data_IF_541764303255
#
_entry.id   IF_541764303255
#
_cell.length_a   1.000
_cell.length_b   1.000
_cell.length_c   1.000
_cell.angle_alpha   90.00
_cell.angle_beta   90.00
_cell.angle_gamma   90.00
#
_symmetry.space_group_name_H-M   'P 1'
#
loop_
_entity.id
_entity.type
_entity.pdbx_description
1 polymer ?
#
# COMPACT_ATOMS: atom_id res chain seq x y z
N UNK A 1 10.46 -4.40 -17.37
CA UNK A 1 9.49 -3.68 -15.92
C UNK A 1 9.64 -2.29 -16.29
N UNK A 2 8.25 -1.53 -15.88
CA UNK A 2 8.41 -0.47 -16.30
C UNK A 2 8.70 0.73 -14.26
N UNK A 3 9.64 1.14 -15.05
CA UNK A 3 10.60 2.12 -13.59
C UNK A 3 9.50 2.14 -12.86
N UNK A 4 9.19 1.69 -11.01
CA UNK A 4 8.49 2.60 -10.35
C UNK A 4 8.94 3.70 -10.51
N UNK A 5 8.00 5.06 -9.97
CA UNK A 5 7.37 5.99 -9.76
C UNK A 5 7.20 6.52 -8.35
N UNK A 6 8.06 6.94 -7.32
CA UNK A 6 7.44 7.26 -6.31
C UNK A 6 7.70 8.98 -5.61
N UNK A 7 6.66 9.17 -5.38
CA UNK A 7 6.44 11.00 -5.43
C UNK A 7 6.06 11.20 -3.82
N UNK A 8 6.80 12.16 -2.95
CA UNK A 8 6.37 12.53 -1.66
C UNK A 8 6.51 13.42 -1.20
N UNK A 9 4.94 14.21 -1.04
CA UNK A 9 4.30 15.51 -1.21
C UNK A 9 4.34 15.95 0.25
N UNK A 10 5.76 16.36 1.19
CA UNK A 10 5.78 16.50 2.38
C UNK A 10 5.39 17.85 2.87
N UNK A 11 4.60 18.38 3.95
CA UNK A 11 4.57 19.51 4.39
C UNK A 11 4.85 19.53 5.62
N UNK A 12 5.96 20.08 5.82
CA UNK A 12 6.63 19.79 7.29
C UNK A 12 7.22 18.29 7.64
N UNK A 13 6.98 17.79 8.56
CA UNK A 13 7.64 16.40 8.80
C UNK A 13 6.88 14.66 8.31
N UNK A 14 5.77 15.26 8.01
CA UNK A 14 5.06 14.23 7.42
C UNK A 14 4.32 14.79 5.88
N UNK A 15 3.63 13.25 5.53
CA UNK A 15 2.54 13.81 4.30
C UNK A 15 2.42 12.68 3.05
N UNK A 16 1.50 12.57 2.35
CA UNK A 16 1.64 11.62 1.47
C UNK A 16 2.31 11.57 0.50
N UNK A 17 2.49 9.53 0.16
CA UNK A 17 3.25 9.13 -0.30
C UNK A 17 2.99 8.41 -1.27
N UNK A 18 2.64 8.45 -2.50
CA UNK A 18 2.42 7.80 -3.58
C UNK A 18 3.97 6.73 -4.31
N UNK A 19 3.29 5.26 -4.75
CA UNK A 19 4.49 4.12 -5.30
C UNK A 19 3.30 4.28 -6.70
N UNK A 20 4.01 4.13 -7.81
CA UNK A 20 3.06 4.30 -9.21
C UNK A 20 4.03 3.38 -10.47
N UNK A 21 3.19 2.21 -10.63
CA UNK A 21 4.24 1.36 -11.54
C UNK A 21 3.57 1.60 -13.01
N UNK A 22 2.47 2.43 -13.02
CA UNK A 22 2.06 2.71 -14.50
C UNK A 22 1.88 4.23 -14.59
N UNK A 23 1.96 4.84 -15.71
CA UNK A 23 2.15 5.90 -16.14
C UNK A 23 0.83 6.64 -16.86
N UNK A 24 -0.47 5.79 -16.91
CA UNK A 24 -1.75 6.55 -17.19
C UNK A 24 -2.34 6.64 -16.54
N UNK A 25 -4.07 6.96 -16.53
CA UNK A 25 -4.89 7.38 -15.82
C UNK A 25 -4.87 5.69 -14.78
N UNK A 26 -4.76 6.55 -13.36
CA UNK A 26 -5.14 5.42 -12.27
C UNK A 26 -6.90 4.85 -12.42
N UNK A 27 -7.25 4.02 -12.22
CA UNK A 27 -8.39 3.24 -12.11
C UNK A 27 -9.36 3.56 -11.18
N UNK A 28 -10.18 3.17 -10.49
CA UNK A 28 -10.55 3.01 -9.58
C UNK A 28 -9.77 2.80 -7.58
N UNK A 29 -10.27 3.81 -6.72
CA UNK A 29 -9.14 4.12 -5.18
C UNK A 29 -10.02 3.36 -4.60
N UNK A 30 -9.15 1.92 -4.29
CA UNK A 30 -9.81 1.27 -3.37
C UNK A 30 -9.01 1.37 -1.49
N UNK A 31 -10.04 1.65 -0.60
CA UNK A 31 -9.55 2.02 0.68
C UNK A 31 -9.01 0.82 0.88
N UNK A 32 -7.55 0.78 1.81
CA UNK A 32 -6.77 -0.23 2.05
C UNK A 32 -7.95 -0.71 3.68
N UNK A 33 -7.89 -1.98 4.03
CA UNK A 33 -7.94 -2.47 5.44
C UNK A 33 -7.94 -2.13 6.69
N UNK A 34 -7.13 -1.16 6.64
CA UNK A 34 -6.33 -0.98 7.99
C UNK A 34 -6.38 0.94 7.59
N UNK A 35 -7.27 1.67 6.70
CA UNK A 35 -7.59 3.10 6.64
C UNK A 35 -6.29 4.06 6.95
N UNK A 36 -5.33 3.79 6.15
CA UNK A 36 -3.90 4.47 6.49
C UNK A 36 -3.89 4.86 4.80
N UNK A 37 -4.65 4.67 3.90
CA UNK A 37 -4.46 4.68 2.51
C UNK A 37 -4.97 3.89 1.38
N UNK A 38 -4.80 4.04 0.47
CA UNK A 38 -5.48 4.08 -0.95
C UNK A 38 -4.30 3.04 -1.78
N UNK A 39 -5.16 1.80 -2.55
CA UNK A 39 -4.74 1.39 -3.65
C UNK A 39 -5.45 1.52 -5.11
N UNK A 40 -4.94 1.59 -6.57
CA UNK A 40 -5.17 2.03 -7.25
C UNK A 40 -5.31 0.67 -8.14
N UNK A 41 -6.56 0.44 -8.46
CA UNK A 41 -6.58 -0.72 -9.52
C UNK A 41 -7.05 -1.14 -10.79
N UNK A 42 -6.60 -1.59 -12.07
CA UNK A 42 -6.93 -1.79 -12.74
C UNK A 42 -8.75 -2.37 -13.08
N UNK A 43 -9.26 -2.65 -14.05
CA UNK A 43 -10.31 -3.35 -14.40
C UNK A 43 -9.96 -5.03 -14.08
N UNK A 44 -8.71 -5.43 -14.40
CA UNK A 44 -8.76 -6.38 -14.49
C UNK A 44 -8.22 -7.17 -12.76
N UNK A 45 -8.12 -6.24 -11.93
CA UNK A 45 -7.39 -6.05 -10.64
C UNK A 45 -5.89 -6.47 -10.31
N UNK A 46 -5.60 -5.70 -11.49
CA UNK A 46 -3.51 -5.25 -11.24
C UNK A 46 -3.58 -4.06 -10.36
N UNK A 47 -2.29 -4.18 -9.84
CA UNK A 47 -1.89 -3.08 -8.74
C UNK A 47 -1.35 -1.77 -9.71
N UNK A 48 -1.76 -0.58 -9.59
CA UNK A 48 -1.15 -0.12 -10.59
C UNK A 48 -0.36 1.27 -9.93
N UNK A 49 -1.37 1.49 -8.77
CA UNK A 49 -0.27 2.16 -7.58
C UNK A 49 -0.98 2.33 -6.37
N UNK A 50 0.03 2.48 -5.33
CA UNK A 50 -0.67 2.88 -3.98
C UNK A 50 -0.99 4.09 -3.35
N UNK A 51 -1.03 4.75 -2.64
CA UNK A 51 -0.81 5.85 -1.42
C UNK A 51 -0.94 5.80 0.09
N UNK A 52 -0.04 6.12 0.70
CA UNK A 52 0.10 6.02 2.17
C UNK A 52 -0.48 7.73 2.57
N UNK A 53 -1.32 7.75 3.28
CA UNK A 53 -1.80 8.95 3.90
C UNK A 53 -1.12 9.87 4.29
N UNK A 54 -0.29 9.69 5.52
CA UNK A 54 0.52 10.37 6.30
C UNK A 54 1.47 9.48 6.21
N UNK A 55 3.12 9.95 5.96
CA UNK A 55 4.20 9.03 6.38
C UNK A 55 5.12 10.22 6.41
N UNK A 56 5.32 9.52 7.82
CA UNK A 56 6.90 10.60 8.36
C UNK A 56 8.58 10.45 7.27
N UNK A 57 8.82 11.17 7.04
CA UNK A 57 9.93 11.74 5.94
C UNK A 57 11.02 10.77 6.20
N UNK A 58 11.84 11.01 7.82
CA UNK A 58 12.34 10.52 8.39
C UNK A 58 12.49 9.00 9.02
N UNK A 59 11.70 8.64 9.56
CA UNK A 59 11.60 7.27 10.04
C UNK A 59 10.00 6.91 10.23
N UNK A 60 9.60 5.93 9.23
CA UNK A 60 8.65 5.17 9.33
C UNK A 60 8.28 3.63 9.00
N UNK A 61 7.16 2.76 9.42
CA UNK A 61 7.28 1.86 8.98
C UNK A 61 5.59 1.79 8.86
N UNK A 62 5.20 1.01 7.87
CA UNK A 62 3.63 1.36 7.58
C UNK A 62 3.34 0.09 6.75
N UNK A 63 1.78 -0.17 6.60
CA UNK A 63 1.47 -1.15 5.44
C UNK A 63 0.35 -0.93 4.76
N UNK A 64 0.00 -1.10 3.47
CA UNK A 64 -1.40 -1.02 3.29
C UNK A 64 -2.06 -2.78 3.10
N UNK A 65 -2.91 -2.85 3.49
CA UNK A 65 -3.39 -4.04 3.40
C UNK A 65 -4.68 -4.14 2.57
N UNK A 66 -4.89 -5.46 1.46
CA UNK A 66 -5.89 -5.43 1.04
C UNK A 66 -6.23 -6.91 0.54
N UNK A 67 -6.93 -7.69 0.00
CA UNK A 67 -7.72 -8.97 0.43
C UNK A 67 -6.78 -9.46 -0.09
N UNK A 68 -6.00 -9.42 -0.94
CA UNK A 68 -4.69 -10.43 -1.75
C UNK A 68 -3.84 -10.10 -1.25
N UNK A 69 -3.47 -8.79 -1.13
CA UNK A 69 -1.91 -7.66 -0.99
C UNK A 69 -1.84 -7.35 0.14
N UNK A 70 -0.65 -7.08 0.63
CA UNK A 70 -0.14 -5.67 1.21
C UNK A 70 0.93 -5.71 1.02
N UNK A 71 0.86 -4.18 0.86
CA UNK A 71 2.07 -3.20 0.43
C UNK A 71 2.58 -3.16 2.07
N UNK A 72 4.31 -3.69 2.56
CA UNK A 72 4.96 -2.45 3.28
C UNK A 72 5.72 -1.26 2.77
N UNK A 73 6.40 -0.44 3.19
CA UNK A 73 6.60 0.85 3.42
C UNK A 73 7.39 1.22 4.40
N UNK A 74 9.09 1.43 4.42
CA UNK A 74 9.58 1.62 5.36
C UNK A 74 10.35 2.98 5.10
N UNK A 75 10.69 3.87 5.65
CA UNK A 75 11.45 5.00 5.75
C UNK A 75 12.31 5.30 6.55
N UNK A 76 13.96 5.32 6.20
CA UNK A 76 15.14 5.21 7.13
C UNK A 76 15.58 6.26 6.78
N UNK A 77 16.13 7.43 7.57
CA UNK A 77 17.01 8.46 7.41
C UNK A 77 16.78 9.69 5.87
N UNK A 78 15.16 9.42 5.26
CA UNK A 78 14.91 9.99 4.24
C UNK A 78 14.89 8.54 2.80
N UNK A 79 15.10 7.56 3.49
CA UNK A 79 15.10 6.45 2.23
C UNK A 79 13.94 5.80 2.32
N UNK A 80 13.30 5.70 1.11
CA UNK A 80 12.37 4.97 1.29
C UNK A 80 12.23 3.59 0.25
N UNK A 81 12.13 2.45 1.09
CA UNK A 81 12.34 1.19 1.09
C UNK A 81 10.50 0.72 0.61
N UNK A 82 10.03 -0.27 -0.06
CA UNK A 82 9.11 -0.82 0.02
C UNK A 82 8.98 -2.58 0.01
N UNK A 83 7.48 -3.34 0.04
CA UNK A 83 7.69 -4.78 -1.23
C UNK A 83 6.29 -4.54 -0.51
N UNK A 84 6.06 -5.59 -2.07
CA UNK A 84 5.02 -6.28 -2.22
C UNK A 84 4.10 -7.61 -1.96
N UNK A 85 3.58 -8.10 -1.16
CA UNK A 85 3.46 -9.97 -0.81
C UNK A 85 1.83 -9.64 -1.12
N UNK A 86 2.11 -11.05 -1.53
CA UNK A 86 0.43 -11.78 -1.73
C UNK A 86 0.29 -12.45 -0.95
N UNK A 87 -1.16 -12.65 -0.53
CA UNK A 87 -1.70 -13.06 0.24
C UNK A 87 -2.15 -14.52 0.32
N UNK A 88 -2.00 -15.22 0.38
CA UNK A 88 -2.75 -16.66 0.18
C UNK A 88 -3.93 -16.78 1.25
N UNK A 89 -5.25 -16.32 0.70
CA UNK A 89 -6.88 -16.63 1.01
C UNK A 89 -6.95 -17.68 1.53
N UNK A 90 -5.91 -18.71 1.42
CA UNK A 90 -6.47 -20.33 1.96
C UNK A 90 -6.35 -20.29 3.50
N UNK A 91 -5.48 -19.38 4.08
CA UNK A 91 -5.52 -19.45 5.85
C UNK A 91 -6.64 -18.33 6.57
N UNK A 92 -7.13 -17.76 5.91
CA UNK A 92 -7.84 -16.57 6.70
C UNK A 92 -9.49 -17.06 7.07
N UNK A 93 -9.86 -18.05 6.77
CA UNK A 93 -11.49 -18.51 6.94
C UNK A 93 -10.83 -19.68 8.28
N UNK A 94 -9.68 -20.43 8.69
CA UNK A 94 -9.33 -21.03 9.73
C UNK A 94 -9.54 -19.90 11.08
N UNK A 95 -8.96 -19.02 11.24
CA UNK A 95 -8.94 -18.18 12.00
C UNK A 95 -10.65 -17.27 12.39
N UNK A 96 -11.41 -17.07 11.89
CA UNK A 96 -12.77 -16.59 11.79
C UNK A 96 -13.82 -17.65 12.68
N UNK A 97 -13.39 -19.01 11.81
CA UNK A 97 -14.23 -20.13 13.02
C UNK A 97 -13.38 -20.66 14.38
N UNK A 98 -12.27 -20.19 14.55
CA UNK A 98 -11.81 -20.38 15.95
C UNK A 98 -12.29 -19.48 17.13
N UNK A 99 -13.00 -18.06 17.19
CA UNK A 99 -13.02 -16.97 17.91
C UNK A 99 -15.22 -17.68 17.94
N UNK A 100 -15.33 -18.28 17.65
CA UNK A 100 -17.18 -18.46 17.25
C UNK A 100 -17.63 -19.74 18.12
N UNK A 101 -16.31 -20.40 18.30
CA UNK A 101 -16.77 -21.88 18.98
C UNK A 101 -15.91 -22.22 20.64
#
# INVERSE_FOLDING_TARGET
MKKEKISFRIIGETGPLMISWYDGPKGDAVEANNEIGVGFFSTTGELLAVEFDDVNKNADSQFLEFDQLRIDLKVKKGEISYSITKLDLKKTEKKKRKKAA
#
